data_IF_385851238967
#
_entry.id   IF_385851238967
#
_cell.length_a   1.000
_cell.length_b   1.000
_cell.length_c   1.000
_cell.angle_alpha   90.00
_cell.angle_beta   90.00
_cell.angle_gamma   90.00
#
_symmetry.space_group_name_H-M   'P 1'
#
loop_
_entity.id
_entity.type
_entity.pdbx_description
1 polymer ?
#
# COMPACT_ATOMS: atom_id res chain seq x y z
N UNK A 1 24.25 16.94 -17.61
CA UNK A 1 23.12 17.28 -17.34
C UNK A 1 23.08 15.82 -16.11
N UNK A 2 22.77 15.95 -14.86
CA UNK A 2 22.58 15.02 -13.88
C UNK A 2 21.41 14.29 -14.30
N UNK A 3 20.80 13.14 -13.82
CA UNK A 3 19.90 12.38 -13.60
C UNK A 3 19.30 13.18 -12.08
N UNK A 4 18.50 13.33 -12.25
CA UNK A 4 17.61 13.63 -10.80
C UNK A 4 16.19 13.06 -10.34
N UNK A 5 15.56 13.08 -9.00
CA UNK A 5 14.57 12.20 -8.64
C UNK A 5 13.48 13.28 -8.57
N UNK A 6 12.49 12.68 -8.67
CA UNK A 6 11.56 13.83 -8.18
C UNK A 6 9.84 12.74 -7.88
N UNK A 7 9.51 13.05 -6.49
CA UNK A 7 7.89 13.01 -6.09
C UNK A 7 6.77 13.76 -7.25
N UNK A 8 5.83 13.87 -7.43
CA UNK A 8 5.16 13.97 -8.30
C UNK A 8 3.81 13.77 -7.40
N UNK A 9 3.04 14.16 -6.81
CA UNK A 9 1.61 14.50 -6.71
C UNK A 9 0.79 14.33 -7.61
N UNK A 10 -0.27 13.27 -7.78
CA UNK A 10 -1.23 13.65 -8.91
C UNK A 10 -2.12 13.07 -7.85
N UNK A 11 -3.49 13.87 -8.63
CA UNK A 11 -5.11 14.47 -8.06
C UNK A 11 -5.60 13.25 -9.51
N UNK A 12 -6.27 12.30 -9.51
CA UNK A 12 -6.97 11.66 -10.01
C UNK A 12 -8.78 10.81 -9.68
N UNK A 13 -9.41 11.57 -10.57
CA UNK A 13 -10.66 10.91 -10.19
C UNK A 13 -10.83 9.59 -9.75
N UNK A 14 -11.17 9.86 -8.80
CA UNK A 14 -11.85 8.40 -7.64
C UNK A 14 -12.69 7.46 -8.73
N UNK A 15 -12.11 6.23 -9.58
CA UNK A 15 -12.45 5.38 -10.25
C UNK A 15 -13.47 4.06 -9.26
N UNK A 16 -14.22 4.64 -8.86
CA UNK A 16 -15.64 3.61 -8.58
C UNK A 16 -16.52 3.18 -9.48
N UNK A 17 -16.40 2.02 -9.29
CA UNK A 17 -18.01 1.37 -10.57
C UNK A 17 -18.87 2.13 -9.78
N UNK A 18 -20.02 2.52 -11.03
CA UNK A 18 -21.33 2.82 -10.37
C UNK A 18 -22.10 1.30 -10.11
N UNK A 19 -23.30 2.02 -9.65
CA UNK A 19 -24.27 0.49 -9.49
C UNK A 19 -24.71 -0.03 -10.77
N UNK A 20 -24.59 0.17 -11.86
CA UNK A 20 -24.97 -0.27 -12.62
C UNK A 20 -23.76 -1.29 -12.98
N UNK A 21 -22.70 -0.52 -13.25
CA UNK A 21 -21.46 -1.94 -13.94
C UNK A 21 -21.09 -2.80 -12.78
N UNK A 22 -21.57 -2.38 -11.68
CA UNK A 22 -21.89 -3.76 -10.41
C UNK A 22 -22.64 -4.60 -10.95
N UNK A 23 -23.89 -4.52 -10.93
CA UNK A 23 -24.94 -5.09 -11.32
C UNK A 23 -24.62 -5.74 -12.60
N UNK A 24 -24.07 -5.46 -13.55
CA UNK A 24 -23.26 -6.02 -15.12
C UNK A 24 -22.80 -6.94 -14.52
N UNK A 25 -21.71 -6.80 -13.48
CA UNK A 25 -20.25 -7.45 -12.79
C UNK A 25 -20.83 -8.80 -12.15
N UNK A 26 -22.02 -8.35 -10.76
CA UNK A 26 -22.64 -9.45 -10.33
C UNK A 26 -23.07 -10.54 -11.46
N UNK A 27 -23.72 -9.50 -12.45
CA UNK A 27 -24.66 -10.74 -13.59
C UNK A 27 -23.91 -11.41 -14.33
N UNK A 28 -22.27 -10.95 -14.79
CA UNK A 28 -21.21 -11.69 -15.38
C UNK A 28 -20.78 -12.65 -14.24
N UNK A 29 -20.73 -11.97 -13.39
CA UNK A 29 -19.76 -13.57 -12.26
C UNK A 29 -20.61 -14.47 -11.87
N UNK A 30 -21.88 -14.08 -11.53
CA UNK A 30 -22.62 -15.22 -10.97
C UNK A 30 -22.57 -14.36 -9.20
N UNK A 31 -22.78 -13.28 -9.14
CA UNK A 31 -22.39 -12.54 -7.80
C UNK A 31 -24.31 -12.57 -7.25
N UNK A 32 -23.67 -12.46 -5.92
CA UNK A 32 -24.81 -12.35 -4.88
C UNK A 32 -24.61 -10.66 -4.73
N UNK A 33 -25.89 -9.92 -4.66
CA UNK A 33 -25.84 -8.72 -3.97
C UNK A 33 -26.12 -8.58 -2.75
N UNK A 34 -25.02 -7.58 -1.71
CA UNK A 34 -25.33 -7.98 -0.53
C UNK A 34 -25.46 -6.58 0.35
N UNK A 35 -25.68 -6.87 1.53
CA UNK A 35 -25.55 -5.17 2.34
C UNK A 35 -25.36 -5.80 3.84
N UNK A 36 -24.61 -5.01 4.28
CA UNK A 36 -24.58 -5.16 5.46
C UNK A 36 -25.49 -4.83 6.44
N UNK A 37 -25.98 -5.63 7.82
CA UNK A 37 -26.98 -5.30 8.22
C UNK A 37 -27.00 -3.88 9.50
N UNK A 38 -25.52 -4.56 9.73
CA UNK A 38 -24.94 -2.63 10.66
C UNK A 38 -24.46 -1.79 9.72
N UNK A 39 -23.88 -1.90 9.40
CA UNK A 39 -23.26 -0.60 8.50
C UNK A 39 -24.42 0.21 7.32
N UNK A 40 -25.03 -0.39 6.76
CA UNK A 40 -25.98 -0.82 5.74
C UNK A 40 -25.18 -0.43 4.24
N UNK A 41 -23.90 -0.63 4.39
CA UNK A 41 -22.99 -0.72 3.13
C UNK A 41 -22.88 -1.74 2.27
N UNK A 42 -23.28 -1.38 1.12
CA UNK A 42 -22.86 -2.41 -0.10
C UNK A 42 -21.68 -3.13 -0.32
N UNK A 43 -22.28 -4.58 -1.14
CA UNK A 43 -21.44 -5.19 -1.55
C UNK A 43 -21.97 -6.47 -3.00
N UNK A 44 -20.75 -6.59 -3.73
CA UNK A 44 -21.08 -7.31 -4.33
C UNK A 44 -20.15 -8.73 -4.10
N UNK A 45 -20.66 -10.29 -4.16
CA UNK A 45 -20.48 -11.24 -3.68
C UNK A 45 -20.06 -12.45 -4.99
N UNK A 46 -18.78 -12.61 -5.44
CA UNK A 46 -18.81 -12.91 -6.51
C UNK A 46 -17.66 -14.81 -6.15
N UNK A 47 -17.82 -16.14 -6.60
CA UNK A 47 -17.12 -16.79 -6.19
C UNK A 47 -15.71 -16.32 -6.97
N UNK A 48 -14.79 -17.32 -5.67
CA UNK A 48 -13.55 -16.99 -6.36
C UNK A 48 -12.33 -18.42 -5.62
N UNK A 49 -11.47 -18.71 -6.24
CA UNK A 49 -10.32 -19.84 -6.43
C UNK A 49 -10.46 -19.69 -4.54
N UNK A 50 -10.47 -21.08 -4.15
CA UNK A 50 -10.32 -21.94 -3.11
C UNK A 50 -9.03 -21.77 -2.90
N UNK A 51 -8.75 -21.79 -1.30
CA UNK A 51 -7.26 -22.24 -0.89
C UNK A 51 -7.25 -23.04 0.09
N UNK A 52 -5.80 -23.97 0.57
CA UNK A 52 -5.96 -25.05 1.45
C UNK A 52 -5.78 -24.50 2.92
N UNK A 53 -6.27 -25.56 3.52
CA UNK A 53 -6.25 -25.08 5.17
C UNK A 53 -4.93 -26.17 5.51
N UNK A 54 -4.83 -25.86 7.30
CA UNK A 54 -3.50 -26.58 7.50
C UNK A 54 -3.94 -27.85 7.73
N UNK A 55 -5.08 -28.91 7.35
CA UNK A 55 -5.34 -29.85 7.50
C UNK A 55 -5.37 -30.24 6.04
N UNK A 56 -4.98 -29.70 4.79
CA UNK A 56 -5.18 -29.71 3.71
C UNK A 56 -6.46 -30.19 2.90
N UNK A 57 -7.18 -29.62 3.64
CA UNK A 57 -8.74 -29.33 2.88
C UNK A 57 -8.85 -28.03 2.63
N UNK A 58 -9.70 -28.65 1.33
CA UNK A 58 -9.91 -27.34 0.37
C UNK A 58 -11.46 -26.53 1.04
N UNK A 59 -11.18 -25.40 1.12
CA UNK A 59 -11.89 -24.17 1.80
C UNK A 59 -12.59 -23.49 0.39
N UNK A 60 -14.22 -23.51 0.17
CA UNK A 60 -14.22 -22.37 -0.70
C UNK A 60 -14.64 -20.66 -0.33
N UNK A 61 -13.89 -20.08 -0.96
CA UNK A 61 -13.87 -18.65 -0.88
C UNK A 61 -15.18 -17.90 -2.15
N UNK A 62 -15.08 -16.75 -1.41
CA UNK A 62 -15.63 -15.79 -2.64
C UNK A 62 -15.05 -14.33 -2.43
N UNK A 63 -15.29 -13.54 -3.71
CA UNK A 63 -14.63 -12.25 -3.21
C UNK A 63 -15.45 -11.33 -3.24
N UNK A 64 -15.56 -10.58 -1.82
CA UNK A 64 -16.31 -9.26 -1.59
C UNK A 64 -15.75 -8.32 -2.04
N UNK A 65 -16.53 -7.26 -2.74
CA UNK A 65 -16.22 -6.69 -3.72
C UNK A 65 -16.97 -5.24 -3.14
N UNK A 66 -16.26 -4.28 -2.67
CA UNK A 66 -16.79 -3.08 -2.64
C UNK A 66 -16.33 -1.77 -2.88
N UNK A 67 -17.14 -0.95 -2.92
CA UNK A 67 -16.81 0.85 -3.90
C UNK A 67 -14.42 0.69 -3.46
N UNK A 68 -14.21 1.03 -2.53
CA UNK A 68 -13.04 1.06 -2.31
C UNK A 68 -12.04 -0.11 -1.82
N UNK A 69 -12.63 -1.45 -1.66
CA UNK A 69 -11.77 -2.32 -1.70
C UNK A 69 -12.45 -3.82 -1.91
N UNK A 70 -11.64 -4.65 -1.90
CA UNK A 70 -11.70 -6.09 -2.73
C UNK A 70 -11.37 -7.28 -1.63
N UNK A 71 -12.03 -7.97 -0.97
CA UNK A 71 -12.00 -9.02 0.08
C UNK A 71 -12.14 -10.14 0.04
N UNK A 72 -11.48 -11.15 0.29
CA UNK A 72 -11.44 -12.63 0.07
C UNK A 72 -11.83 -13.33 1.00
N UNK A 73 -12.76 -13.92 1.22
CA UNK A 73 -12.96 -14.43 2.52
C UNK A 73 -13.67 -15.97 2.76
N UNK A 74 -13.71 -16.87 3.20
CA UNK A 74 -14.55 -18.23 3.14
C UNK A 74 -15.65 -18.34 2.81
N UNK A 75 -16.44 -19.69 2.35
CA UNK A 75 -18.02 -18.89 2.20
C UNK A 75 -18.98 -18.85 3.88
N UNK A 76 -18.18 -20.17 4.40
CA UNK A 76 -18.99 -19.76 5.81
C UNK A 76 -18.42 -18.85 6.53
N UNK A 77 -17.83 -17.88 6.32
CA UNK A 77 -16.89 -16.43 7.20
C UNK A 77 -18.33 -15.81 6.82
N UNK A 78 -18.62 -15.63 5.44
CA UNK A 78 -19.68 -14.74 4.79
C UNK A 78 -21.11 -14.87 5.31
N UNK A 79 -21.28 -16.68 5.39
CA UNK A 79 -22.52 -17.23 5.98
C UNK A 79 -22.97 -16.48 7.40
N UNK A 80 -21.80 -16.70 7.85
CA UNK A 80 -21.88 -16.24 10.01
C UNK A 80 -21.85 -14.66 10.04
N UNK A 81 -21.89 -14.04 9.18
CA UNK A 81 -21.48 -12.77 8.87
C UNK A 81 -23.06 -11.94 8.86
N UNK A 82 -22.86 -10.26 9.35
CA UNK A 82 -24.10 -9.63 9.13
C UNK A 82 -24.48 -8.85 7.24
N UNK A 83 -23.46 -9.47 6.25
CA UNK A 83 -23.95 -9.55 5.36
C UNK A 83 -25.15 -10.19 4.90
N UNK A 84 -26.46 -9.44 4.06
CA UNK A 84 -27.72 -10.09 3.72
C UNK A 84 -27.57 -10.12 2.49
N UNK A 85 -28.34 -11.01 1.84
CA UNK A 85 -28.71 -11.03 0.37
C UNK A 85 -29.78 -9.86 0.03
N UNK A 86 -30.00 -9.31 -0.82
CA UNK A 86 -31.05 -7.74 -0.79
C UNK A 86 -31.19 -7.84 -2.56
N UNK A 87 -32.31 -6.89 -2.77
CA UNK A 87 -32.88 -6.64 -3.64
C UNK A 87 -32.19 -6.06 -4.29
N UNK A 88 -32.20 -5.54 -6.01
CA UNK A 88 -31.91 -4.76 -6.94
C UNK A 88 -31.56 -3.41 -6.50
N UNK A 89 -33.16 -3.04 -6.08
CA UNK A 89 -33.57 -1.90 -5.55
C UNK A 89 -32.42 -1.30 -4.55
N UNK A 90 -32.77 -2.26 -3.55
CA UNK A 90 -31.61 -2.00 -2.01
C UNK A 90 -30.10 -1.85 -2.22
N UNK A 91 -29.77 -2.54 -3.06
CA UNK A 91 -28.45 -2.57 -3.43
C UNK A 91 -28.04 -1.06 -4.11
N UNK A 92 -28.54 -1.19 -4.97
CA UNK A 92 -28.73 0.39 -5.72
C UNK A 92 -28.64 1.50 -5.21
N UNK A 93 -29.54 1.51 -4.43
CA UNK A 93 -29.54 2.34 -2.59
C UNK A 93 -28.49 3.08 -2.25
N UNK A 94 -28.34 1.72 -1.64
CA UNK A 94 -27.03 1.53 -0.21
C UNK A 94 -25.44 2.09 -1.13
N UNK A 95 -25.29 1.03 -2.67
CA UNK A 95 -24.04 1.38 -3.15
C UNK A 95 -23.89 2.62 -3.66
N UNK A 96 -24.96 3.64 -4.39
CA UNK A 96 -25.08 4.90 -4.82
C UNK A 96 -24.62 5.68 -3.43
N UNK A 97 -25.44 5.56 -2.79
CA UNK A 97 -25.09 6.09 -1.22
C UNK A 97 -23.49 6.67 -0.77
N UNK A 98 -23.11 5.14 -0.98
CA UNK A 98 -21.97 5.36 -0.30
C UNK A 98 -20.95 5.50 -1.44
N UNK A 99 -20.86 5.28 -2.98
CA UNK A 99 -20.37 5.99 -3.59
C UNK A 99 -20.58 7.52 -3.44
N UNK A 100 -21.47 7.92 -3.27
CA UNK A 100 -21.82 9.91 -3.65
C UNK A 100 -21.14 10.41 -2.16
N UNK A 101 -20.80 9.62 -0.88
CA UNK A 101 -20.01 9.88 0.19
C UNK A 101 -18.40 10.11 0.31
N UNK A 102 -18.16 9.16 -1.03
CA UNK A 102 -16.68 8.90 -1.17
C UNK A 102 -15.88 10.24 -1.95
N UNK A 103 -14.37 10.51 -1.63
CA UNK A 103 -13.88 11.70 -2.09
C UNK A 103 -13.60 11.46 -3.50
N UNK A 104 -14.37 12.54 -4.04
CA UNK A 104 -14.84 12.28 -5.70
C UNK A 104 -12.92 12.27 -6.31
N UNK A 105 -12.09 12.89 -5.36
CA UNK A 105 -10.40 13.02 -6.24
C UNK A 105 -9.75 12.06 -4.75
N UNK A 106 -8.68 11.55 -5.40
CA UNK A 106 -7.78 10.95 -4.34
C UNK A 106 -6.62 11.35 -5.19
N UNK A 107 -5.76 11.54 -4.20
CA UNK A 107 -4.33 12.01 -4.15
C UNK A 107 -3.42 10.65 -4.18
N UNK A 108 -2.43 9.76 -4.98
CA UNK A 108 -1.20 9.82 -5.62
C UNK A 108 -0.02 10.18 -5.56
N UNK A 109 1.12 9.52 -5.68
CA UNK A 109 2.68 9.78 -6.03
C UNK A 109 3.10 8.54 -7.16
N UNK A 110 3.51 9.60 -7.93
CA UNK A 110 4.40 9.32 -8.84
C UNK A 110 6.07 9.43 -8.38
N UNK A 111 6.66 8.31 -8.55
CA UNK A 111 8.37 8.48 -8.33
C UNK A 111 8.63 8.49 -10.01
N UNK A 112 9.35 9.60 -9.96
CA UNK A 112 10.12 9.94 -10.96
C UNK A 112 11.54 9.81 -11.31
N UNK A 113 12.32 9.24 -12.55
CA UNK A 113 14.10 9.51 -12.44
C UNK A 113 13.78 10.99 -13.64
N UNK A 114 14.03 11.64 -13.80
CA UNK A 114 14.27 12.43 -15.22
C UNK A 114 15.41 13.24 -15.15
N UNK A 115 15.70 13.92 -16.04
CA UNK A 115 17.27 14.67 -16.79
C UNK A 115 17.45 13.66 -18.40
N UNK A 116 18.48 13.23 -18.63
CA UNK A 116 18.76 12.56 -20.16
C UNK A 116 18.59 10.90 -19.66
N UNK A 117 17.42 10.35 -19.82
CA UNK A 117 17.52 9.12 -19.54
C UNK A 117 18.15 7.99 -20.45
N UNK A 118 18.09 8.52 -21.68
CA UNK A 118 19.35 7.29 -22.42
C UNK A 118 20.27 6.77 -21.66
N UNK A 119 21.62 7.62 -21.28
CA UNK A 119 22.80 7.39 -20.33
C UNK A 119 22.44 6.24 -19.31
N UNK A 120 21.21 6.49 -18.52
CA UNK A 120 21.03 5.54 -17.53
C UNK A 120 20.29 4.62 -17.86
N UNK A 121 19.88 4.27 -18.45
CA UNK A 121 18.65 3.38 -19.36
C UNK A 121 18.96 1.63 -18.81
N UNK A 122 20.17 1.65 -18.57
CA UNK A 122 20.41 0.17 -18.36
C UNK A 122 20.33 0.08 -16.75
N UNK A 123 20.50 1.37 -15.91
CA UNK A 123 20.58 1.26 -14.57
C UNK A 123 19.33 1.74 -13.69
N UNK A 124 17.71 1.97 -14.75
CA UNK A 124 17.05 1.72 -14.62
C UNK A 124 16.29 0.11 -14.54
N UNK A 125 15.38 0.38 -13.83
CA UNK A 125 14.75 -1.31 -13.20
C UNK A 125 13.85 -2.00 -14.57
N UNK A 126 13.36 -2.62 -15.24
CA UNK A 126 13.25 -3.20 -16.48
C UNK A 126 11.40 -3.61 -16.56
N UNK A 127 11.48 -3.70 -15.46
CA UNK A 127 10.34 -4.90 -15.26
C UNK A 127 8.77 -3.90 -15.58
N UNK A 128 9.22 -2.18 -15.63
CA UNK A 128 7.94 -1.09 -15.63
C UNK A 128 8.58 0.06 -16.72
N UNK A 129 9.05 0.00 -18.07
CA UNK A 129 9.73 0.97 -18.81
C UNK A 129 8.99 1.95 -19.02
N UNK A 130 7.89 2.87 -18.64
CA UNK A 130 7.21 3.67 -18.89
C UNK A 130 7.25 4.99 -18.68
N UNK A 131 7.54 5.62 -19.52
CA UNK A 131 8.41 7.23 -19.94
C UNK A 131 7.19 8.30 -19.73
N UNK A 132 6.89 8.80 -18.69
CA UNK A 132 5.67 10.08 -18.94
C UNK A 132 6.39 11.25 -19.19
N UNK A 133 5.42 11.98 -19.96
CA UNK A 133 5.44 13.53 -20.02
C UNK A 133 4.06 14.17 -19.61
N UNK A 134 4.87 14.74 -18.81
CA UNK A 134 3.78 15.50 -17.50
C UNK A 134 3.88 17.17 -17.96
N UNK A 135 2.34 17.59 -17.45
CA UNK A 135 2.50 19.43 -16.89
C UNK A 135 2.26 19.24 -15.94
N UNK A 136 2.58 19.90 -15.22
CA UNK A 136 2.40 20.47 -13.24
C UNK A 136 1.29 21.81 -13.38
N UNK A 137 0.69 21.62 -12.42
CA UNK A 137 -0.68 22.83 -12.63
C UNK A 137 0.31 24.45 -12.09
N UNK A 138 1.30 24.36 -11.95
CA UNK A 138 1.98 25.52 -12.38
C UNK A 138 2.72 25.65 -13.67
N UNK A 139 2.52 24.57 -15.13
CA UNK A 139 2.86 24.91 -15.91
C UNK A 139 3.71 23.99 -16.49
N UNK A 140 5.04 23.62 -15.28
CA UNK A 140 6.15 22.93 -15.83
C UNK A 140 5.73 21.45 -16.18
N UNK A 141 7.29 21.62 -17.67
CA UNK A 141 6.71 20.42 -18.27
C UNK A 141 7.89 19.19 -17.98
N UNK A 142 7.45 18.08 -17.30
CA UNK A 142 8.72 17.00 -16.88
C UNK A 142 8.55 16.19 -17.93
N UNK A 143 9.42 15.46 -18.25
CA UNK A 143 9.57 14.32 -19.07
C UNK A 143 10.69 13.43 -18.11
N UNK A 144 9.91 12.41 -17.16
CA UNK A 144 10.57 11.36 -16.79
C UNK A 144 9.96 9.71 -16.77
N UNK A 145 11.09 8.84 -16.25
CA UNK A 145 10.92 7.53 -16.17
C UNK A 145 10.08 7.00 -14.89
N UNK A 146 9.26 6.68 -14.96
CA UNK A 146 8.49 6.15 -13.57
C UNK A 146 9.30 4.67 -13.02
N UNK A 147 9.53 5.56 -11.52
CA UNK A 147 10.17 3.65 -10.74
C UNK A 147 9.40 3.47 -9.86
N UNK A 148 8.99 2.44 -9.65
CA UNK A 148 8.02 1.42 -8.38
C UNK A 148 8.73 1.92 -7.10
N UNK A 149 8.37 2.07 -5.90
CA UNK A 149 8.36 2.48 -4.61
C UNK A 149 9.91 1.91 -4.40
N UNK A 150 9.43 0.30 -4.44
CA UNK A 150 10.45 -0.78 -4.03
C UNK A 150 11.91 -0.83 -4.46
N UNK A 151 11.65 1.01 -5.46
CA UNK A 151 13.22 0.43 -6.59
C UNK A 151 13.92 1.83 -6.58
N UNK A 152 13.18 2.66 -5.76
CA UNK A 152 13.53 3.77 -5.31
C UNK A 152 14.89 4.25 -4.38
N UNK A 153 15.11 3.24 -3.91
CA UNK A 153 16.77 3.08 -2.94
C UNK A 153 17.97 2.78 -4.04
N UNK A 154 17.46 1.86 -4.49
CA UNK A 154 18.51 1.22 -5.77
C UNK A 154 18.35 2.02 -6.72
N UNK A 155 17.75 2.74 -7.26
CA UNK A 155 17.75 3.32 -8.61
C UNK A 155 18.63 4.82 -7.79
N UNK A 156 17.96 5.35 -6.89
CA UNK A 156 18.90 6.48 -6.50
C UNK A 156 20.58 6.37 -5.84
N UNK A 157 20.48 5.27 -5.57
CA UNK A 157 22.01 4.76 -5.15
C UNK A 157 22.80 4.68 -6.11
N UNK A 158 22.34 3.59 -7.38
CA UNK A 158 23.12 3.24 -8.58
C UNK A 158 23.39 4.74 -9.08
N UNK A 159 22.43 5.90 -9.45
CA UNK A 159 22.47 7.11 -9.65
C UNK A 159 23.32 8.36 -9.04
N UNK A 160 23.97 7.91 -7.94
CA UNK A 160 25.03 8.36 -6.72
C UNK A 160 23.59 9.98 -6.39
N UNK A 161 22.68 9.45 -6.41
CA UNK A 161 21.33 10.68 -6.01
C UNK A 161 21.42 10.92 -4.41
N UNK A 162 22.67 10.99 -3.63
CA UNK A 162 22.87 10.97 -2.09
C UNK A 162 22.35 11.73 -1.42
N UNK A 163 21.91 12.83 -1.47
CA UNK A 163 20.99 14.34 -1.08
C UNK A 163 19.36 13.89 -1.47
N UNK A 164 18.97 12.98 -2.39
CA UNK A 164 17.28 12.52 -2.07
C UNK A 164 17.00 11.95 -1.25
N UNK A 165 17.32 11.79 0.27
CA UNK A 165 16.96 10.79 1.47
C UNK A 165 15.05 11.11 1.29
N UNK A 166 14.09 10.19 1.13
CA UNK A 166 12.84 10.52 1.50
C UNK A 166 12.39 11.09 3.13
N UNK A 167 11.84 11.78 3.35
CA UNK A 167 11.42 12.46 4.92
C UNK A 167 11.18 11.45 5.58
N UNK A 168 11.11 10.76 7.07
CA UNK A 168 10.67 10.45 7.89
C UNK A 168 9.23 9.72 7.50
N UNK A 169 8.34 10.77 7.21
CA UNK A 169 6.59 10.63 6.85
C UNK A 169 6.85 9.89 5.47
N UNK A 170 7.40 10.07 4.70
CA UNK A 170 7.52 9.55 3.35
C UNK A 170 7.89 7.72 3.49
N UNK A 171 9.03 7.58 4.52
CA UNK A 171 9.73 6.27 4.35
C UNK A 171 8.42 5.78 5.49
N UNK A 172 7.97 6.33 6.10
CA UNK A 172 6.83 5.49 7.30
C UNK A 172 5.44 4.74 6.04
N UNK A 173 5.48 5.76 5.32
CA UNK A 173 3.81 5.73 3.99
C UNK A 173 4.53 4.63 3.65
N UNK A 174 5.65 5.01 2.49
CA UNK A 174 6.51 3.86 1.42
C UNK A 174 6.10 2.79 2.12
N UNK A 175 6.83 2.33 2.87
CA UNK A 175 6.99 1.25 4.09
C UNK A 175 5.43 0.51 3.87
N UNK A 176 4.68 1.27 4.88
CA UNK A 176 3.54 0.51 5.40
C UNK A 176 2.64 0.72 4.43
N UNK A 177 2.57 1.17 3.41
CA UNK A 177 1.67 1.14 1.91
C UNK A 177 2.19 0.95 0.66
N UNK A 178 3.33 0.62 0.28
CA UNK A 178 3.52 0.77 -1.24
C UNK A 178 5.21 -0.59 -0.87
N UNK A 179 5.23 -1.53 -0.04
CA UNK A 179 5.85 -2.46 -0.49
C UNK A 179 7.48 -1.95 -0.49
N UNK A 180 7.97 -0.69 -0.06
CA UNK A 180 9.34 -0.17 0.31
C UNK A 180 9.86 -1.01 1.25
N UNK A 181 11.04 -1.22 1.19
CA UNK A 181 11.53 -1.54 2.54
C UNK A 181 13.23 0.03 2.00
N UNK A 182 13.92 0.00 3.27
CA UNK A 182 15.02 0.95 3.31
C UNK A 182 16.06 0.29 4.04
N UNK A 183 17.40 0.17 3.30
CA UNK A 183 18.73 0.23 4.11
C UNK A 183 18.81 1.29 4.88
N UNK A 184 19.05 1.24 6.24
CA UNK A 184 19.42 1.98 6.78
C UNK A 184 21.05 2.36 7.07
N UNK A 185 21.65 3.12 7.67
CA UNK A 185 23.23 3.14 8.20
C UNK A 185 23.17 1.73 8.84
N UNK A 186 24.19 1.65 9.54
CA UNK A 186 24.50 0.24 10.21
C UNK A 186 24.02 -1.16 9.79
N UNK A 187 23.62 -1.25 8.42
CA UNK A 187 23.36 -2.16 8.73
C UNK A 187 21.64 -2.78 8.51
N UNK A 188 21.04 -2.05 9.16
CA UNK A 188 19.57 -1.84 9.51
C UNK A 188 18.61 -1.48 8.14
N UNK A 189 17.20 -2.87 8.09
CA UNK A 189 16.79 -2.56 7.40
C UNK A 189 15.10 -2.11 8.05
N UNK A 190 14.57 -0.96 7.46
CA UNK A 190 13.32 -1.04 8.01
C UNK A 190 12.43 -1.65 6.42
N UNK A 191 11.54 -2.23 7.02
CA UNK A 191 10.66 -2.75 6.51
C UNK A 191 9.17 -3.01 7.00
N UNK A 192 8.14 -3.34 6.33
CA UNK A 192 7.00 -3.71 6.91
C UNK A 192 6.91 -5.33 7.03
N UNK A 193 6.35 -5.58 8.24
CA UNK A 193 6.19 -6.97 8.83
C UNK A 193 4.72 -6.96 8.97
N UNK A 194 4.07 -8.54 8.67
CA UNK A 194 2.64 -8.60 9.52
C UNK A 194 2.85 -9.50 10.50
N UNK A 195 2.46 -8.73 11.71
CA UNK A 195 2.27 -9.45 12.82
C UNK A 195 0.48 -9.89 13.13
N UNK A 196 -0.03 -10.73 13.50
CA UNK A 196 -1.36 -11.21 14.09
C UNK A 196 -2.12 -10.27 12.46
N UNK A 197 -2.16 -10.37 11.19
CA UNK A 197 -2.60 -9.64 10.57
C UNK A 197 -2.28 -8.10 10.33
N UNK A 198 -1.47 -7.74 11.42
CA UNK A 198 -1.59 -6.26 11.77
C UNK A 198 -0.37 -5.68 10.68
N UNK A 199 0.09 -4.49 10.08
CA UNK A 199 1.45 -3.99 9.61
C UNK A 199 1.90 -3.23 10.65
N UNK A 200 3.15 -4.02 10.56
CA UNK A 200 3.99 -3.01 11.54
C UNK A 200 5.46 -2.61 10.85
N UNK A 201 6.13 -1.30 11.29
CA UNK A 201 7.73 -1.29 10.58
C UNK A 201 8.23 -1.82 11.70
N UNK A 202 9.10 -3.19 10.86
CA UNK A 202 10.14 -3.70 10.98
C UNK A 202 11.69 -3.20 11.20
N UNK A 203 12.73 -3.22 12.16
CA UNK A 203 13.83 -2.86 12.12
C UNK A 203 14.36 -4.17 12.26
N UNK A 204 14.91 -4.64 11.14
CA UNK A 204 15.57 -5.94 10.67
C UNK A 204 17.19 -5.90 10.96
N UNK A 205 18.02 -6.88 12.10
CA UNK A 205 19.27 -6.62 12.36
C UNK A 205 19.87 -5.50 13.46
N UNK A 206 18.70 -4.97 13.32
CA UNK A 206 19.09 -3.63 15.03
C UNK A 206 18.85 -4.52 16.05
N UNK A 207 19.09 -5.64 16.78
CA UNK A 207 18.57 -6.23 17.98
C UNK A 207 19.71 -5.74 18.52
N UNK A 208 21.41 -5.42 18.54
CA UNK A 208 22.19 -5.17 18.73
C UNK A 208 22.31 -3.83 19.45
N UNK A 209 21.79 -2.84 19.07
CA UNK A 209 20.70 -1.69 19.10
C UNK A 209 18.98 -1.15 19.70
N UNK A 210 18.90 -2.35 20.77
CA UNK A 210 17.31 -3.00 20.72
C UNK A 210 17.21 -1.83 22.30
N UNK A 211 18.02 -1.64 23.36
CA UNK A 211 17.88 -1.09 24.38
C UNK A 211 17.74 0.32 24.08
N UNK A 212 19.03 1.27 22.80
CA UNK A 212 18.85 2.34 22.90
C UNK A 212 18.17 2.57 21.70
N UNK A 213 17.40 2.11 21.40
CA UNK A 213 16.34 1.90 20.29
C UNK A 213 14.90 2.46 21.01
N UNK A 214 14.54 1.23 22.20
CA UNK A 214 13.64 1.61 22.88
C UNK A 214 13.76 2.38 23.64
N UNK A 215 14.33 3.27 24.17
CA UNK A 215 14.81 4.63 24.84
C UNK A 215 14.19 5.72 23.80
N UNK A 216 14.02 5.78 22.68
CA UNK A 216 13.57 6.53 22.02
C UNK A 216 12.34 6.11 21.22
N UNK A 217 11.49 5.46 21.82
CA UNK A 217 10.59 5.15 21.87
C UNK A 217 9.92 4.01 20.76
N UNK A 218 10.98 3.01 20.11
CA UNK A 218 10.59 2.06 19.37
C UNK A 218 10.31 1.12 20.61
N UNK A 219 9.66 -0.30 20.08
CA UNK A 219 9.35 -1.91 21.17
C UNK A 219 9.75 -2.73 20.36
N UNK A 220 9.84 -3.85 21.74
CA UNK A 220 10.00 -5.11 20.92
C UNK A 220 9.03 -6.01 21.29
N UNK A 221 8.96 -7.42 21.00
CA UNK A 221 8.17 -8.21 20.94
C UNK A 221 8.99 -9.75 20.76
N UNK A 222 8.33 -10.50 21.08
CA UNK A 222 9.10 -12.09 20.96
C UNK A 222 7.77 -12.91 19.72
N UNK A 223 8.49 -13.09 18.63
CA UNK A 223 7.49 -13.90 17.92
C UNK A 223 8.46 -14.31 17.33
N UNK A 224 7.43 -15.88 17.24
CA UNK A 224 7.97 -17.35 17.07
C UNK A 224 9.35 -17.65 16.87
N UNK A 225 9.43 -17.46 18.80
CA UNK A 225 10.69 -17.10 19.94
C UNK A 225 11.75 -16.38 19.27
N UNK A 226 11.50 -15.50 18.89
CA UNK A 226 12.69 -14.19 18.21
C UNK A 226 12.67 -12.98 18.81
N UNK A 227 13.45 -12.28 19.58
CA UNK A 227 12.82 -10.76 19.98
C UNK A 227 13.24 -9.98 18.21
N UNK A 228 12.23 -9.28 17.94
CA UNK A 228 12.13 -8.80 17.03
C UNK A 228 11.89 -6.96 17.52
N UNK A 229 12.34 -6.01 16.91
CA UNK A 229 12.32 -4.61 16.75
C UNK A 229 11.36 -4.23 16.31
N UNK A 230 10.57 -3.13 16.47
CA UNK A 230 9.50 -2.41 16.12
C UNK A 230 9.64 -0.89 16.16
N UNK A 231 9.66 0.25 15.16
CA UNK A 231 9.16 1.24 15.51
C UNK A 231 7.16 1.70 15.41
N UNK A 232 6.78 2.21 16.30
CA UNK A 232 5.62 2.61 16.83
C UNK A 232 4.88 3.15 15.03
N UNK A 233 3.50 2.84 15.23
CA UNK A 233 2.56 2.75 13.91
C UNK A 233 1.60 4.20 14.35
N UNK A 234 1.19 5.08 13.34
CA UNK A 234 0.60 6.15 13.80
C UNK A 234 1.13 7.82 13.74
N UNK A 235 1.08 8.73 14.54
CA UNK A 235 1.29 10.03 14.31
C UNK A 235 2.84 10.15 14.78
N UNK A 236 3.30 9.43 15.79
CA UNK A 236 4.50 8.83 16.29
C UNK A 236 6.14 8.58 15.55
N UNK A 237 5.15 7.51 14.56
CA UNK A 237 6.18 6.89 14.17
C UNK A 237 7.21 7.39 12.88
N UNK A 238 6.63 8.83 12.69
CA UNK A 238 8.01 9.65 12.19
C UNK A 238 8.80 10.37 12.77
N UNK A 239 8.79 11.00 13.44
CA UNK A 239 9.46 11.29 14.97
C UNK A 239 10.33 10.24 15.27
N UNK A 240 9.56 9.52 15.74
CA UNK A 240 10.41 8.02 16.24
C UNK A 240 11.82 7.46 14.96
N UNK A 241 10.57 7.84 13.89
CA UNK A 241 12.07 7.35 12.72
C UNK A 241 13.10 8.25 12.42
N UNK A 242 12.73 9.68 12.71
CA UNK A 242 13.81 10.50 12.23
C UNK A 242 14.87 10.51 12.99
N UNK A 243 14.36 10.43 14.50
CA UNK A 243 15.74 10.31 15.52
C UNK A 243 16.46 9.03 15.47
N UNK A 244 15.99 7.97 15.46
CA UNK A 244 16.98 6.61 14.93
C UNK A 244 17.83 7.25 13.50
N UNK A 245 17.32 7.15 12.62
CA UNK A 245 18.13 7.41 11.75
C UNK A 245 19.31 8.51 11.92
N UNK A 246 19.20 9.43 12.78
CA UNK A 246 20.19 10.04 13.30
C UNK A 246 21.39 9.21 14.06
N UNK A 247 21.24 8.17 14.48
CA UNK A 247 21.58 7.87 15.76
C UNK A 247 22.47 6.35 14.93
N UNK A 248 21.81 5.87 14.01
CA UNK A 248 22.65 4.99 12.90
C UNK A 248 23.14 5.36 12.48
N UNK A 249 23.15 6.43 11.77
CA UNK A 249 23.71 7.22 10.80
C UNK A 249 25.18 7.97 11.41
N UNK A 250 25.45 7.56 12.79
CA UNK A 250 26.71 8.11 13.38
C UNK A 250 27.67 6.76 13.57
#
# INVERSE_FOLDING_TARGET
MRANYLKIEQVQKTNIKTAQEMLEFAGKYQGRLLINSKSGNAAVSIPTHSFFDSDGAAVPRVLLVRPQKETRLPVDKLESSTWKQVSTEEFVAAWSKEVDELPKFTTDHLHLVTGILLPIWKILPQKNSRVFRLQTSDGQKILGRVVHASDIQTVTEQLGLKNTLLSPTELVFLVLNESYSQQLPGGVTLRRSYIAGEPRLELVDAISLADRLVAMGCFTEIIQWRKRLFVPTGERAAAVLADLIGIIGK
#
